data_IF_958519465119
#
_entry.id   IF_958519465119
#
_cell.length_a   1.000
_cell.length_b   1.000
_cell.length_c   1.000
_cell.angle_alpha   90.00
_cell.angle_beta   90.00
_cell.angle_gamma   90.00
#
_symmetry.space_group_name_H-M   'P 1'
#
loop_
_entity.id
_entity.type
_entity.pdbx_description
1 polymer ?
#
# COMPACT_ATOMS: atom_id res chain seq x y z
N UNK A 1 -8.85 14.03 42.72
CA UNK A 1 -9.79 14.66 41.59
C UNK A 1 -8.87 14.38 40.32
N UNK A 2 -10.37 14.54 39.16
CA UNK A 2 -9.52 13.85 38.19
C UNK A 2 -9.53 15.33 37.07
N UNK A 3 -8.03 14.45 36.10
CA UNK A 3 -7.53 14.86 34.81
C UNK A 3 -7.65 16.07 34.31
N UNK A 4 -6.12 16.21 33.58
CA UNK A 4 -6.22 17.05 32.41
C UNK A 4 -4.85 16.40 31.62
N UNK A 5 -5.00 15.03 31.04
CA UNK A 5 -3.72 14.88 29.58
C UNK A 5 -3.57 16.36 28.85
N UNK A 6 -2.24 16.64 28.89
CA UNK A 6 -1.98 17.88 28.06
C UNK A 6 -2.20 17.12 26.43
N UNK A 7 -2.95 17.02 25.81
CA UNK A 7 -3.27 16.35 24.42
C UNK A 7 -2.69 17.72 23.59
N UNK A 8 -1.30 17.67 23.55
CA UNK A 8 -0.58 18.54 22.61
C UNK A 8 -1.35 18.22 21.20
N UNK A 9 -2.32 18.86 20.51
CA UNK A 9 -2.68 18.94 19.12
C UNK A 9 -1.89 18.65 18.03
N UNK A 10 -2.05 17.14 17.02
CA UNK A 10 -1.54 17.09 15.59
C UNK A 10 -1.57 18.62 14.75
N UNK A 11 -0.25 19.42 14.90
CA UNK A 11 -0.25 20.44 14.34
C UNK A 11 -0.78 19.92 13.15
N UNK A 12 -1.88 20.41 12.34
CA UNK A 12 -2.25 20.20 10.75
C UNK A 12 -0.79 20.51 10.21
N UNK A 13 -0.20 19.81 9.17
CA UNK A 13 0.81 19.66 8.03
C UNK A 13 -0.13 20.76 7.51
N UNK A 14 0.42 21.91 7.11
CA UNK A 14 -0.17 23.18 5.92
C UNK A 14 0.54 22.16 4.95
N UNK A 15 -0.90 22.37 3.82
CA UNK A 15 -0.45 22.12 2.47
C UNK A 15 0.88 22.25 2.05
N UNK A 16 1.71 21.16 1.24
CA UNK A 16 3.04 21.44 0.87
C UNK A 16 2.93 22.43 -0.63
N UNK A 17 3.66 23.01 -0.50
CA UNK A 17 3.35 24.13 -2.04
C UNK A 17 3.89 23.12 -2.97
N UNK A 18 2.61 23.46 -4.45
CA UNK A 18 3.47 22.93 -5.60
C UNK A 18 4.64 23.55 -6.66
N UNK A 19 5.50 23.35 -5.88
CA UNK A 19 6.71 24.24 -6.86
C UNK A 19 7.92 22.85 -6.30
N UNK A 20 8.33 22.54 -7.77
CA UNK A 20 9.72 21.96 -8.47
C UNK A 20 10.53 20.90 -7.09
N UNK A 21 11.04 19.57 -7.46
CA UNK A 21 11.27 18.21 -7.27
C UNK A 21 12.17 18.48 -6.36
N UNK A 22 13.21 19.22 -6.30
CA UNK A 22 14.53 19.47 -5.96
C UNK A 22 14.35 19.98 -4.46
N UNK A 23 12.82 20.49 -4.23
CA UNK A 23 12.98 21.25 -2.86
C UNK A 23 12.33 19.97 -1.81
N UNK A 24 11.28 19.31 -2.51
CA UNK A 24 10.77 18.58 -1.96
C UNK A 24 11.70 17.54 -1.68
N UNK A 25 12.81 17.35 -1.93
CA UNK A 25 13.84 16.29 -1.03
C UNK A 25 14.70 16.89 0.02
N UNK A 26 15.03 18.06 0.00
CA UNK A 26 15.50 18.63 0.67
C UNK A 26 14.10 19.29 2.20
N UNK A 27 12.83 19.54 1.71
CA UNK A 27 12.07 19.07 3.06
C UNK A 27 11.45 18.38 3.67
N UNK A 28 11.72 17.10 2.55
CA UNK A 28 11.27 16.12 3.31
C UNK A 28 12.67 15.32 3.90
N UNK A 29 13.87 15.30 3.82
CA UNK A 29 15.09 15.39 4.58
C UNK A 29 15.61 16.08 5.64
N UNK A 30 14.94 17.02 6.14
CA UNK A 30 14.87 17.83 7.27
C UNK A 30 13.92 17.93 8.49
N UNK A 31 12.85 16.54 7.81
CA UNK A 31 11.91 16.04 9.58
C UNK A 31 12.73 14.50 10.06
N UNK A 32 14.07 14.71 10.10
CA UNK A 32 14.51 13.77 10.53
C UNK A 32 16.16 14.65 11.68
N UNK A 33 15.33 14.68 12.64
CA UNK A 33 16.41 14.62 13.50
C UNK A 33 16.02 15.14 15.02
N UNK A 34 14.75 14.68 15.94
CA UNK A 34 14.91 15.44 17.24
C UNK A 34 14.62 14.14 18.11
N UNK A 35 14.34 13.03 17.80
CA UNK A 35 13.89 11.73 18.55
C UNK A 35 14.50 10.83 18.97
N UNK A 36 15.57 10.50 17.99
CA UNK A 36 15.95 8.63 17.41
C UNK A 36 14.53 7.52 17.34
N UNK A 37 13.28 8.32 16.88
CA UNK A 37 12.72 7.26 16.55
C UNK A 37 12.44 7.84 14.61
N UNK A 38 12.73 7.15 13.99
CA UNK A 38 12.89 7.64 12.64
C UNK A 38 11.54 7.19 12.29
N UNK A 39 11.03 8.67 12.05
CA UNK A 39 9.76 9.21 11.50
C UNK A 39 9.51 9.03 10.09
N UNK A 40 8.66 7.72 9.94
CA UNK A 40 8.13 6.59 9.18
C UNK A 40 7.31 7.94 7.94
N UNK A 41 8.29 9.03 6.84
CA UNK A 41 7.40 9.94 6.16
C UNK A 41 6.56 9.45 4.82
N UNK A 42 5.76 10.24 4.91
CA UNK A 42 4.96 9.71 3.30
C UNK A 42 5.80 10.08 2.14
N UNK A 43 5.95 9.03 1.14
CA UNK A 43 6.38 9.09 -0.03
C UNK A 43 5.23 9.12 -1.28
N UNK A 44 4.39 8.53 -1.23
CA UNK A 44 3.72 8.60 -2.08
C UNK A 44 1.70 8.46 -1.35
N UNK A 45 0.91 8.87 -2.18
CA UNK A 45 -0.18 9.04 -1.84
C UNK A 45 -0.95 8.41 -3.61
N UNK A 46 -2.46 7.76 -3.80
CA UNK A 46 -2.82 7.52 -3.98
C UNK A 46 -3.92 6.79 -3.65
N UNK A 47 -5.48 7.66 -3.98
CA UNK A 47 -6.72 7.09 -3.27
C UNK A 47 -6.96 7.00 -1.77
N UNK A 48 -6.95 5.80 -1.61
CA UNK A 48 -6.91 5.13 -0.34
C UNK A 48 -5.36 4.48 -0.05
N UNK A 49 -4.53 4.77 -0.89
CA UNK A 49 -3.16 3.77 -0.60
C UNK A 49 -2.51 4.83 -0.11
N UNK A 50 -1.25 4.87 0.81
CA UNK A 50 -0.23 5.66 1.41
C UNK A 50 0.76 4.71 1.67
N UNK A 51 1.71 5.30 0.91
CA UNK A 51 3.03 5.16 0.68
C UNK A 51 4.31 5.27 1.98
N UNK A 52 4.86 4.91 2.60
CA UNK A 52 5.95 5.38 3.54
C UNK A 52 7.41 4.91 2.78
N UNK A 53 7.83 5.62 3.76
CA UNK A 53 9.26 5.32 3.20
C UNK A 53 10.09 3.80 3.54
N UNK A 54 9.65 3.62 4.33
CA UNK A 54 10.28 1.76 5.05
C UNK A 54 9.32 1.15 3.42
N UNK A 55 8.40 1.92 3.30
CA UNK A 55 7.55 0.58 1.75
C UNK A 55 8.63 1.22 0.46
N UNK A 56 8.06 2.05 0.56
CA UNK A 56 9.63 2.73 -0.85
C UNK A 56 10.89 2.12 -1.04
N UNK A 57 11.38 1.69 0.33
CA UNK A 57 12.82 0.66 0.50
C UNK A 57 12.64 -0.64 -0.25
N UNK A 58 11.64 -0.86 -0.26
CA UNK A 58 11.09 -2.30 -1.44
C UNK A 58 11.56 -2.31 -2.19
N UNK A 59 11.60 -1.05 -2.76
CA UNK A 59 10.89 -0.63 -4.43
C UNK A 59 12.65 -1.02 -5.38
N UNK A 60 13.71 -0.27 -3.97
CA UNK A 60 14.75 0.35 -4.55
C UNK A 60 16.01 -0.58 -4.49
N UNK A 61 16.06 -1.74 -3.54
CA UNK A 61 17.29 -1.95 -2.66
C UNK A 61 18.17 -2.59 -3.57
N UNK A 62 19.81 -1.96 -3.70
CA UNK A 62 20.52 -2.04 -4.18
C UNK A 62 21.80 -2.45 -3.28
N UNK A 63 21.68 -2.75 -2.47
CA UNK A 63 22.66 -2.97 -1.09
C UNK A 63 22.64 -5.12 -1.55
N UNK A 64 23.95 -5.23 -0.57
CA UNK A 64 24.30 -6.79 -1.22
C UNK A 64 24.04 -7.85 -0.45
N UNK A 65 23.04 -7.54 0.80
CA UNK A 65 22.92 -8.44 2.17
C UNK A 65 21.66 -8.43 1.45
N UNK A 66 21.27 -8.85 0.04
CA UNK A 66 19.73 -9.29 -0.35
C UNK A 66 19.67 -10.41 -0.18
N UNK A 67 18.83 -11.15 1.05
CA UNK A 67 17.87 -11.96 0.96
C UNK A 67 16.66 -11.44 1.18
N UNK A 68 16.82 -12.32 -0.68
CA UNK A 68 15.31 -11.39 -1.44
C UNK A 68 14.28 -10.78 -0.70
N UNK A 69 14.41 -9.72 -0.67
CA UNK A 69 13.49 -8.24 -0.21
C UNK A 69 12.19 -8.45 -1.15
N UNK A 70 11.29 -8.98 -0.91
CA UNK A 70 9.91 -8.73 -1.80
C UNK A 70 9.12 -7.46 -0.82
N UNK A 71 8.31 -6.98 -2.35
CA UNK A 71 7.81 -5.99 -2.32
C UNK A 71 6.73 -5.83 -1.41
N UNK A 72 6.64 -4.70 -0.94
CA UNK A 72 5.62 -4.90 0.30
C UNK A 72 4.13 -5.10 -0.08
N UNK A 73 3.37 -4.83 1.15
CA UNK A 73 1.32 -5.08 0.12
C UNK A 73 1.33 -3.40 -0.32
N UNK A 74 1.75 -2.34 0.67
CA UNK A 74 1.29 -1.05 0.28
C UNK A 74 1.90 -1.02 -0.97
N UNK A 75 3.41 -1.19 -1.69
CA UNK A 75 3.89 -1.21 -2.49
C UNK A 75 2.75 -1.52 -3.90
N UNK A 76 2.59 -2.66 -3.53
CA UNK A 76 1.74 -3.77 -4.57
C UNK A 76 0.13 -3.52 -4.87
N UNK A 77 -0.57 -3.09 -3.47
CA UNK A 77 -1.61 -2.06 -3.04
C UNK A 77 -1.08 -0.73 -4.25
N UNK A 78 -0.33 -0.14 -4.07
CA UNK A 78 -0.04 1.17 -5.13
C UNK A 78 0.45 0.87 -6.75
N UNK A 79 1.17 0.01 -6.79
CA UNK A 79 1.24 -0.10 -8.59
C UNK A 79 0.12 -1.04 -8.87
N UNK A 80 -1.18 -2.05 -8.64
CA UNK A 80 -2.36 -1.58 -8.75
C UNK A 80 -3.14 -0.88 -9.09
N UNK A 81 -3.14 0.60 -8.00
CA UNK A 81 -3.72 1.49 -8.48
C UNK A 81 -3.53 2.14 -9.73
N UNK A 82 -2.06 2.10 -10.25
CA UNK A 82 -1.79 2.72 -11.06
C UNK A 82 -2.09 2.18 -12.75
N UNK A 83 -1.83 0.96 -12.37
CA UNK A 83 -1.64 0.11 -13.71
C UNK A 83 -3.44 -0.03 -13.94
N UNK A 84 -4.38 -0.19 -13.11
CA UNK A 84 -5.76 -0.80 -13.72
C UNK A 84 -6.29 0.52 -13.73
N UNK A 85 -6.83 0.65 -14.62
CA UNK A 85 -7.84 1.87 -15.28
C UNK A 85 -8.91 1.90 -13.80
N UNK A 86 -9.38 2.98 -13.56
CA UNK A 86 -10.75 3.45 -13.14
C UNK A 86 -11.44 2.77 -14.13
N UNK A 87 -12.08 1.68 -13.87
CA UNK A 87 -12.98 1.23 -14.27
C UNK A 87 -14.35 0.39 -13.23
N UNK A 88 -15.97 1.18 -13.56
CA UNK A 88 -16.40 0.40 -13.51
C UNK A 88 -17.09 -1.08 -12.84
N UNK A 89 -16.71 -1.62 -13.97
CA UNK A 89 -16.33 -3.07 -13.97
C UNK A 89 -15.33 -3.92 -13.57
N UNK A 90 -14.12 -3.45 -13.45
CA UNK A 90 -12.99 -4.18 -12.76
C UNK A 90 -12.50 -2.99 -11.47
N UNK A 91 -12.64 -4.35 -10.80
CA UNK A 91 -12.13 -3.57 -9.37
C UNK A 91 -10.67 -4.46 -8.89
N UNK A 92 -10.38 -4.36 -7.45
CA UNK A 92 -8.96 -4.92 -7.21
C UNK A 92 -9.07 -4.55 -5.85
N UNK A 93 -8.49 -5.47 -4.80
CA UNK A 93 -8.14 -5.55 -3.51
C UNK A 93 -6.59 -4.78 -3.54
N UNK A 94 -6.56 -4.20 -2.07
CA UNK A 94 -5.42 -4.09 -1.49
C UNK A 94 -4.92 -5.52 -1.34
N UNK A 95 -3.39 -5.35 -1.59
CA UNK A 95 -2.20 -6.83 -1.62
C UNK A 95 -2.56 -7.40 -0.09
N UNK A 96 -3.02 -6.94 1.00
CA UNK A 96 -3.19 -7.52 2.19
C UNK A 96 -4.20 -8.52 2.35
N UNK A 97 -5.38 -8.45 1.26
CA UNK A 97 -6.90 -9.05 1.71
C UNK A 97 -6.81 -10.39 1.51
N UNK A 98 -5.91 -10.66 0.72
CA UNK A 98 -5.74 -11.94 0.28
C UNK A 98 -5.01 -13.00 1.78
N UNK A 99 -4.26 -12.33 2.25
CA UNK A 99 -3.71 -12.86 3.66
C UNK A 99 -4.90 -12.62 4.61
N UNK A 100 -5.43 -11.74 4.42
CA UNK A 100 -6.41 -11.27 5.57
C UNK A 100 -7.45 -12.20 5.86
N UNK A 101 -7.85 -12.91 4.61
CA UNK A 101 -9.54 -13.69 4.34
C UNK A 101 -8.85 -15.24 4.60
N UNK A 102 -7.59 -15.47 4.27
CA UNK A 102 -7.66 -16.88 4.30
C UNK A 102 -6.98 -16.92 6.01
N UNK A 103 -6.43 -15.96 6.57
CA UNK A 103 -5.83 -16.13 8.05
C UNK A 103 -7.14 -15.68 9.69
N UNK A 104 -8.01 -14.54 8.69
CA UNK A 104 -8.89 -14.28 9.75
C UNK A 104 -10.55 -14.30 9.09
N UNK A 105 -10.35 -14.84 8.20
CA UNK A 105 -11.93 -14.79 7.89
C UNK A 105 -12.74 -13.90 7.68
N UNK A 106 -11.71 -12.64 7.18
CA UNK A 106 -12.73 -11.27 7.02
C UNK A 106 -13.88 -11.28 5.86
N UNK A 107 -14.72 -11.26 5.74
CA UNK A 107 -15.63 -11.08 4.63
C UNK A 107 -15.40 -10.02 3.84
N UNK A 108 -15.82 -10.45 2.48
CA UNK A 108 -15.17 -9.31 1.29
C UNK A 108 -16.43 -8.27 1.55
N UNK A 109 -16.08 -7.11 1.19
CA UNK A 109 -16.94 -5.49 1.05
C UNK A 109 -18.06 -6.32 -0.11
N UNK A 110 -19.64 -6.03 0.26
CA UNK A 110 -20.93 -5.96 -0.74
C UNK A 110 -20.43 -5.12 -2.43
N UNK A 111 -19.42 -3.73 -2.11
CA UNK A 111 -19.03 -2.98 -3.24
C UNK A 111 -18.37 -3.63 -4.11
N UNK A 112 -17.99 -4.48 -4.07
CA UNK A 112 -16.78 -5.58 -4.75
C UNK A 112 -17.59 -6.38 -5.57
N UNK A 113 -18.99 -6.83 -4.90
CA UNK A 113 -19.44 -7.89 -5.94
C UNK A 113 -20.59 -7.38 -6.45
N UNK A 114 -20.18 -5.87 -7.36
CA UNK A 114 -20.56 -4.96 -8.36
C UNK A 114 -19.90 -5.35 -9.26
N UNK A 115 -18.82 -5.74 -9.05
CA UNK A 115 -17.22 -5.41 -10.28
C UNK A 115 -17.52 -7.52 -11.39
N UNK A 116 -17.46 -7.06 -12.36
CA UNK A 116 -17.57 -8.17 -13.61
C UNK A 116 -15.90 -9.09 -13.27
N UNK A 117 -15.19 -8.29 -12.78
CA UNK A 117 -13.67 -8.54 -12.81
C UNK A 117 -13.14 -8.04 -11.15
N UNK A 118 -12.69 -8.80 -10.85
CA UNK A 118 -11.77 -8.95 -9.69
C UNK A 118 -10.49 -9.44 -9.27
N UNK A 119 -9.27 -8.10 -9.77
CA UNK A 119 -7.95 -8.79 -9.69
C UNK A 119 -7.36 -8.39 -7.51
N UNK A 120 -6.20 -9.46 -7.37
CA UNK A 120 -6.31 -10.04 -6.24
C UNK A 120 -4.70 -10.30 -6.28
N UNK A 121 -3.58 -9.09 -5.90
CA UNK A 121 -2.59 -9.54 -5.85
C UNK A 121 -2.76 -11.09 -4.28
N UNK A 122 -1.75 -11.55 -4.18
CA UNK A 122 -1.63 -13.14 -3.37
C UNK A 122 -0.05 -13.19 -2.81
N UNK A 123 0.02 -12.84 -1.60
CA UNK A 123 1.33 -13.08 -1.18
C UNK A 123 1.34 -14.69 -0.51
N UNK A 124 1.80 -15.39 -1.20
CA UNK A 124 2.36 -16.42 -0.98
C UNK A 124 3.33 -16.95 0.19
N UNK A 125 3.31 -17.49 1.29
CA UNK A 125 4.38 -17.93 2.17
C UNK A 125 4.74 -16.83 2.76
N UNK A 126 4.88 -15.45 2.40
CA UNK A 126 5.70 -14.12 2.58
C UNK A 126 6.74 -14.21 2.00
N UNK A 127 6.98 -15.29 1.30
CA UNK A 127 7.87 -15.14 0.45
C UNK A 127 7.83 -15.48 -1.82
N UNK A 128 6.51 -14.83 -1.82
CA UNK A 128 6.13 -14.80 -3.26
C UNK A 128 4.76 -14.47 -3.76
N UNK A 129 4.70 -13.45 -4.87
CA UNK A 129 3.83 -12.52 -5.06
C UNK A 129 3.28 -13.46 -6.69
N UNK A 130 1.86 -13.84 -6.76
CA UNK A 130 0.63 -14.36 -7.10
C UNK A 130 -0.01 -12.92 -7.70
N UNK A 131 -0.91 -13.42 -9.08
CA UNK A 131 -1.94 -12.71 -8.83
C UNK A 131 -3.33 -13.43 -9.41
N UNK A 132 -4.59 -13.16 -8.65
CA UNK A 132 -5.79 -14.28 -8.92
C UNK A 132 -6.82 -12.64 -9.76
N UNK A 133 -7.21 -13.35 -10.69
CA UNK A 133 -7.86 -12.67 -11.32
C UNK A 133 -9.30 -13.27 -10.97
N UNK A 134 -10.37 -13.10 -10.46
CA UNK A 134 -11.87 -13.56 -10.50
C UNK A 134 -12.86 -12.88 -11.90
N UNK A 135 -13.34 -13.33 -13.16
CA UNK A 135 -14.28 -13.44 -13.47
C UNK A 135 -15.80 -13.59 -13.17
N UNK A 136 -16.45 -12.57 -12.26
CA UNK A 136 -17.90 -12.98 -11.32
C UNK A 136 -19.04 -13.25 -12.63
N UNK A 137 -18.69 -13.09 -13.34
CA UNK A 137 -19.50 -13.10 -15.06
C UNK A 137 -19.29 -14.59 -15.27
N UNK A 138 -18.35 -15.18 -15.70
CA UNK A 138 -18.07 -16.53 -16.53
C UNK A 138 -17.57 -17.57 -14.92
N UNK A 139 -17.58 -16.83 -13.92
CA UNK A 139 -17.12 -17.59 -12.19
C UNK A 139 -16.08 -18.43 -12.28
N UNK A 140 -14.93 -18.00 -13.50
CA UNK A 140 -13.44 -18.54 -13.72
C UNK A 140 -13.26 -17.80 -12.62
N UNK A 141 -12.20 -18.51 -12.23
CA UNK A 141 -10.75 -17.54 -11.70
C UNK A 141 -9.59 -18.23 -11.98
N UNK A 142 -8.91 -17.39 -12.38
CA UNK A 142 -7.53 -17.56 -13.54
C UNK A 142 -6.48 -17.07 -11.78
N UNK A 143 -5.39 -18.24 -12.06
CA UNK A 143 -4.42 -17.97 -10.35
C UNK A 143 -2.82 -17.58 -11.95
N UNK A 144 -1.99 -16.33 -11.78
CA UNK A 144 -1.11 -16.74 -12.36
C UNK A 144 0.00 -16.51 -11.77
N UNK A 145 1.02 -17.31 -11.45
CA UNK A 145 2.22 -17.21 -10.71
C UNK A 145 3.29 -17.89 -12.02
N UNK A 146 4.27 -16.60 -11.38
CA UNK A 146 5.53 -15.88 -12.85
C UNK A 146 6.47 -17.26 -12.53
N UNK A 147 6.48 -18.11 -11.71
CA UNK A 147 7.45 -19.14 -11.27
C UNK A 147 6.61 -20.58 -12.00
#
# INVERSE_FOLDING_TARGET
MSNKNSRVAPTLLSPIPEESGSIRQEYFSKIVLISGETIDYLVGKRERFYVKHKDYLSLTDTTPDSENKWLSDEIISYILSYVLPKSEKVGYFAANIAHNYITHDIPFSLELSMKNTMIMAVHVNGDHWCVAIINQITKLTEFYDPF
#
